data_IF_617093351936
#
_entry.id   IF_617093351936
#
_cell.length_a   1.000
_cell.length_b   1.000
_cell.length_c   1.000
_cell.angle_alpha   90.00
_cell.angle_beta   90.00
_cell.angle_gamma   90.00
#
_symmetry.space_group_name_H-M   'P 1'
#
loop_
_entity.id
_entity.type
_entity.pdbx_description
1 polymer ?
#
# COMPACT_ATOMS: atom_id res chain seq x y z
N UNK A 1 27.82 82.55 32.73
CA UNK A 1 29.53 82.41 32.72
C UNK A 1 29.33 81.55 31.03
N UNK A 2 29.80 82.24 29.89
CA UNK A 2 30.15 83.36 28.99
C UNK A 2 30.99 82.67 27.94
N UNK A 3 30.45 83.57 26.94
CA UNK A 3 30.95 83.27 25.16
C UNK A 3 32.21 82.93 25.06
N UNK A 4 32.65 82.40 24.04
CA UNK A 4 33.84 83.15 22.99
C UNK A 4 33.72 81.44 22.05
N UNK A 5 34.05 81.35 21.03
CA UNK A 5 34.16 82.09 19.42
C UNK A 5 33.83 81.27 18.79
N UNK A 6 32.95 82.07 17.35
CA UNK A 6 33.59 82.72 16.63
C UNK A 6 34.18 82.49 15.29
N UNK A 7 33.57 82.53 14.24
CA UNK A 7 33.72 82.26 12.48
C UNK A 7 34.39 81.22 11.98
N UNK A 8 34.52 80.72 10.76
CA UNK A 8 33.64 81.24 9.47
C UNK A 8 34.65 80.89 8.04
N UNK A 9 34.29 80.43 7.29
CA UNK A 9 34.35 80.13 6.13
C UNK A 9 33.95 79.69 5.28
N UNK A 10 33.46 80.28 3.98
CA UNK A 10 32.89 79.68 2.56
C UNK A 10 33.49 79.76 1.37
N UNK A 11 32.77 78.39 0.99
CA UNK A 11 32.54 78.40 -1.00
C UNK A 11 33.55 76.48 -0.86
N UNK A 12 33.38 75.54 -2.14
CA UNK A 12 32.66 76.17 -2.83
C UNK A 12 32.61 74.30 -3.10
N UNK A 13 31.09 73.76 -3.06
CA UNK A 13 30.79 73.49 -4.64
C UNK A 13 30.85 71.96 -5.07
N UNK A 14 29.98 71.06 -4.74
CA UNK A 14 29.64 69.42 -5.07
C UNK A 14 28.37 68.72 -4.92
N UNK A 15 28.04 68.62 -6.26
CA UNK A 15 26.55 68.36 -6.26
C UNK A 15 27.00 66.86 -5.87
N UNK A 16 25.62 66.40 -4.58
CA UNK A 16 24.92 65.38 -4.29
C UNK A 16 23.45 65.40 -4.36
N UNK A 17 23.15 64.66 -5.63
CA UNK A 17 21.95 64.00 -6.06
C UNK A 17 21.15 63.36 -4.58
N UNK A 18 20.16 63.85 -4.99
CA UNK A 18 18.88 63.60 -3.56
C UNK A 18 18.38 61.98 -3.96
N UNK A 19 18.99 61.28 -2.60
CA UNK A 19 17.91 60.11 -2.44
C UNK A 19 16.90 60.13 -1.99
N UNK A 20 16.05 60.06 -2.58
CA UNK A 20 14.44 60.41 -2.20
C UNK A 20 13.63 58.94 -1.86
N UNK A 21 13.92 58.50 -0.59
CA UNK A 21 13.36 57.14 -0.03
C UNK A 21 11.61 56.98 -0.65
N UNK A 22 11.75 56.32 -1.80
CA UNK A 22 10.39 55.68 -2.37
C UNK A 22 10.19 54.52 -0.87
N UNK A 23 9.49 54.50 -0.03
CA UNK A 23 8.61 53.50 0.52
C UNK A 23 7.83 52.53 -1.00
N UNK A 24 8.91 51.38 -1.17
CA UNK A 24 8.35 50.37 -2.01
C UNK A 24 7.23 49.69 -1.57
N UNK A 25 5.62 49.78 -1.57
CA UNK A 25 4.68 49.02 -1.29
C UNK A 25 5.14 47.77 -1.33
N UNK A 26 4.87 46.95 -0.34
CA UNK A 26 5.37 45.95 -0.75
C UNK A 26 3.49 44.85 -1.10
N UNK A 27 3.77 45.07 -2.57
CA UNK A 27 2.24 44.04 -2.93
C UNK A 27 2.58 42.89 -2.26
N UNK A 28 1.08 42.39 -1.35
CA UNK A 28 0.79 41.86 -1.23
C UNK A 28 1.02 40.59 -2.27
N UNK A 29 1.83 39.50 -1.47
CA UNK A 29 1.68 37.95 -2.72
C UNK A 29 0.48 37.54 -2.64
N UNK A 30 0.38 37.38 -4.32
CA UNK A 30 -0.67 36.78 -4.79
C UNK A 30 -0.85 35.14 -4.41
N UNK A 31 -1.10 34.91 -3.39
CA UNK A 31 -1.34 33.42 -2.89
C UNK A 31 -2.43 33.07 -3.58
N UNK A 32 -2.12 31.87 -4.43
CA UNK A 32 -3.01 31.25 -5.92
C UNK A 32 -4.48 30.73 -4.72
N UNK A 33 -5.31 30.95 -4.97
CA UNK A 33 -6.57 31.21 -4.88
C UNK A 33 -6.98 29.85 -4.80
N UNK A 34 -6.61 28.44 -4.30
CA UNK A 34 -6.14 27.13 -4.31
C UNK A 34 -8.27 26.49 -3.90
N UNK A 35 -8.78 26.54 -4.92
CA UNK A 35 -10.21 25.85 -5.11
C UNK A 35 -10.61 25.00 -5.64
N UNK A 36 -10.28 23.56 -5.39
CA UNK A 36 -10.30 22.22 -6.33
C UNK A 36 -11.39 21.38 -6.05
N UNK A 37 -12.75 22.17 -5.46
CA UNK A 37 -13.97 21.92 -5.59
C UNK A 37 -14.93 22.14 -7.27
N UNK A 38 -13.67 23.02 -7.72
CA UNK A 38 -14.90 23.43 -9.35
C UNK A 38 -14.35 23.13 -10.18
N UNK A 39 -13.21 22.18 -10.14
CA UNK A 39 -12.48 21.95 -11.30
C UNK A 39 -12.74 19.99 -11.71
N UNK A 40 -13.91 20.06 -12.41
CA UNK A 40 -14.11 18.68 -12.97
C UNK A 40 -13.44 17.81 -13.48
N UNK A 41 -12.48 18.59 -14.16
CA UNK A 41 -11.54 17.59 -15.05
C UNK A 41 -10.47 17.56 -14.44
N UNK A 42 -10.25 15.86 -14.09
CA UNK A 42 -8.93 15.43 -13.56
C UNK A 42 -7.31 15.98 -13.64
N UNK A 43 -7.38 15.97 -14.93
CA UNK A 43 -6.27 16.59 -15.65
C UNK A 43 -5.73 17.98 -14.98
N UNK A 44 -6.56 19.17 -15.34
CA UNK A 44 -6.46 20.30 -14.84
C UNK A 44 -6.73 20.26 -13.49
N UNK A 45 -7.38 19.31 -12.56
CA UNK A 45 -7.41 19.33 -11.15
C UNK A 45 -5.42 19.01 -10.74
N UNK A 46 -5.03 18.32 -11.70
CA UNK A 46 -3.72 17.67 -11.00
C UNK A 46 -2.92 18.78 -11.63
N UNK A 47 -2.51 19.88 -12.44
CA UNK A 47 -1.91 20.95 -13.05
C UNK A 47 -1.96 21.83 -11.39
N UNK A 48 -3.78 22.19 -11.14
CA UNK A 48 -4.26 23.22 -9.95
C UNK A 48 -3.01 22.47 -8.64
N UNK A 49 -3.27 21.38 -8.36
CA UNK A 49 -2.43 20.78 -7.15
C UNK A 49 -1.04 20.62 -7.47
N UNK A 50 -0.35 20.26 -8.49
CA UNK A 50 1.31 20.66 -8.95
C UNK A 50 1.59 22.19 -8.84
N UNK A 51 0.74 22.87 -9.30
CA UNK A 51 0.83 24.80 -8.67
C UNK A 51 1.05 25.25 -7.79
N UNK A 52 0.06 24.63 -6.52
CA UNK A 52 -0.47 24.82 -4.94
C UNK A 52 0.94 24.22 -4.57
N UNK A 53 1.37 23.44 -4.86
CA UNK A 53 2.43 22.23 -4.06
C UNK A 53 3.74 22.90 -4.43
N UNK A 54 4.21 23.79 -5.65
CA UNK A 54 5.37 24.38 -6.27
C UNK A 54 5.51 25.74 -5.48
N UNK A 55 3.99 26.40 -5.38
CA UNK A 55 3.71 27.75 -4.65
C UNK A 55 4.78 27.58 -3.23
N UNK A 56 6.22 27.95 -2.71
CA UNK A 56 6.75 28.16 -1.70
C UNK A 56 6.58 29.45 -0.48
N UNK A 57 5.10 29.87 -1.17
CA UNK A 57 4.56 30.90 -0.03
C UNK A 57 2.92 30.06 0.34
N UNK A 58 2.86 28.86 -0.26
CA UNK A 58 1.61 27.96 -0.28
C UNK A 58 1.64 28.24 1.83
N UNK A 59 0.28 28.12 2.40
CA UNK A 59 0.22 27.86 3.51
C UNK A 59 0.10 26.63 4.00
N UNK A 60 0.90 26.31 5.20
CA UNK A 60 0.63 24.30 4.99
C UNK A 60 -1.21 24.11 5.22
N UNK A 61 -2.17 24.50 5.36
CA UNK A 61 -3.29 24.11 4.88
C UNK A 61 -3.70 24.17 3.79
N UNK A 62 -3.50 24.84 2.76
CA UNK A 62 -3.18 25.08 1.39
C UNK A 62 -2.45 23.91 0.75
N UNK A 63 -1.59 23.36 1.67
CA UNK A 63 -0.35 22.05 0.95
C UNK A 63 -1.12 20.92 1.47
N UNK A 64 -2.08 20.72 2.44
CA UNK A 64 -2.64 19.47 3.15
C UNK A 64 -3.84 19.12 1.73
N UNK A 65 -4.29 20.84 1.93
CA UNK A 65 -5.40 20.51 0.77
C UNK A 65 -5.18 20.37 -0.61
N UNK A 66 -3.44 20.80 -1.44
CA UNK A 66 -3.58 20.49 -2.24
C UNK A 66 -2.90 18.80 -2.85
N UNK A 67 -2.60 18.46 -1.74
CA UNK A 67 -2.13 16.60 -1.59
C UNK A 67 -2.95 15.73 -1.22
N UNK A 68 -4.53 16.36 -0.40
CA UNK A 68 -5.71 15.92 -0.50
C UNK A 68 -6.39 15.52 -1.86
N UNK A 69 -6.67 17.13 -2.69
CA UNK A 69 -7.19 17.13 -3.33
C UNK A 69 -6.55 16.04 -5.15
N UNK A 70 -4.76 16.44 -4.83
CA UNK A 70 -4.23 15.11 -5.67
C UNK A 70 -4.74 13.77 -5.56
N UNK A 71 -4.49 13.46 -4.01
CA UNK A 71 -5.01 11.80 -3.83
C UNK A 71 -6.21 11.86 -4.43
N UNK A 72 -7.39 12.68 -4.40
CA UNK A 72 -8.72 12.31 -4.94
C UNK A 72 -8.91 12.41 -6.39
N UNK A 73 -8.16 13.13 -7.13
CA UNK A 73 -7.70 13.28 -8.10
C UNK A 73 -6.96 11.49 -9.00
N UNK A 74 -6.36 10.97 -8.22
CA UNK A 74 -5.72 9.79 -8.29
C UNK A 74 -6.77 9.02 -8.19
N UNK A 75 -7.15 8.73 -7.11
CA UNK A 75 -8.28 7.76 -7.26
C UNK A 75 -9.44 7.81 -8.11
N UNK A 76 -9.70 8.44 -9.50
CA UNK A 76 -10.66 8.49 -10.45
C UNK A 76 -10.04 7.43 -11.40
N UNK A 77 -8.91 6.99 -11.77
CA UNK A 77 -8.42 6.22 -12.69
C UNK A 77 -7.94 7.27 -13.43
N UNK A 78 -7.10 8.11 -13.29
CA UNK A 78 -6.16 9.22 -14.70
C UNK A 78 -5.21 8.12 -14.94
N UNK A 79 -5.48 7.48 -15.98
CA UNK A 79 -4.28 6.78 -17.13
C UNK A 79 -2.93 7.76 -17.44
N UNK A 80 -1.79 8.02 -16.46
CA UNK A 80 -0.75 8.52 -16.62
C UNK A 80 0.11 7.22 -17.09
N UNK A 81 0.76 8.37 -18.24
CA UNK A 81 1.79 7.49 -19.27
C UNK A 81 3.31 8.37 -19.09
N UNK A 82 4.01 8.20 -17.96
CA UNK A 82 5.13 8.81 -18.15
C UNK A 82 6.25 9.21 -19.09
N UNK A 83 6.16 8.13 -20.33
CA UNK A 83 6.67 8.28 -21.93
C UNK A 83 6.26 9.37 -22.23
N UNK A 84 4.81 9.90 -22.21
CA UNK A 84 4.45 11.19 -22.84
C UNK A 84 3.55 12.62 -21.91
N UNK A 85 3.90 12.43 -20.48
CA UNK A 85 3.36 12.87 -19.62
C UNK A 85 4.44 13.00 -18.41
N UNK A 86 4.68 14.49 -18.25
CA UNK A 86 5.74 14.71 -17.26
C UNK A 86 4.97 14.95 -15.81
N UNK A 87 3.89 14.53 -15.50
CA UNK A 87 3.25 14.76 -14.59
C UNK A 87 3.47 13.89 -13.38
N UNK A 88 3.71 12.47 -13.77
CA UNK A 88 4.01 11.48 -12.64
C UNK A 88 5.42 11.78 -11.80
N UNK A 89 6.61 12.05 -13.25
CA UNK A 89 8.08 12.44 -11.95
C UNK A 89 7.63 14.03 -11.04
N UNK A 90 6.79 15.19 -11.92
CA UNK A 90 6.69 16.05 -11.13
C UNK A 90 5.97 15.87 -9.48
N UNK A 91 4.82 14.93 -9.80
CA UNK A 91 4.08 14.39 -8.87
C UNK A 91 4.74 14.17 -7.73
N UNK A 92 5.92 12.80 -8.09
CA UNK A 92 6.60 12.40 -7.43
C UNK A 92 7.62 13.33 -6.31
N UNK A 93 8.32 14.19 -7.49
CA UNK A 93 9.26 14.88 -6.53
C UNK A 93 8.72 15.50 -5.20
N UNK A 94 7.28 16.21 -5.72
CA UNK A 94 6.60 17.19 -5.34
C UNK A 94 6.39 16.25 -3.61
N UNK A 95 5.84 15.34 -3.91
CA UNK A 95 5.15 14.09 -2.72
C UNK A 95 6.48 13.71 -1.65
N UNK A 96 7.63 13.51 -2.78
CA UNK A 96 8.89 13.59 -1.66
C UNK A 96 8.97 14.62 -0.75
N UNK A 97 9.58 15.85 -1.82
CA UNK A 97 9.67 16.83 -0.31
C UNK A 97 8.76 16.62 0.68
N UNK A 98 7.41 16.70 0.88
CA UNK A 98 6.44 16.62 1.74
C UNK A 98 6.55 15.73 2.51
N UNK A 99 6.67 14.44 1.89
CA UNK A 99 7.70 13.31 3.38
C UNK A 99 8.54 13.38 4.14
N UNK A 100 9.82 13.87 2.79
CA UNK A 100 11.02 14.46 3.75
C UNK A 100 10.83 15.57 5.08
N UNK A 101 10.01 16.53 4.39
CA UNK A 101 9.66 17.25 5.62
C UNK A 101 9.09 16.79 6.90
N UNK A 102 7.62 16.28 6.57
CA UNK A 102 6.95 15.91 7.55
C UNK A 102 7.64 14.41 8.82
N UNK A 103 8.56 14.05 7.88
CA UNK A 103 9.29 12.98 8.59
C UNK A 103 10.15 13.72 9.32
N UNK A 104 10.78 14.88 9.39
CA UNK A 104 11.90 15.48 9.96
C UNK A 104 11.03 16.36 11.17
N UNK A 105 9.75 17.05 11.08
CA UNK A 105 8.96 17.58 12.04
C UNK A 105 7.38 17.20 12.36
N UNK A 106 7.17 17.01 13.02
CA UNK A 106 5.72 16.47 13.72
C UNK A 106 4.61 17.47 12.96
N UNK A 107 4.58 18.94 12.88
CA UNK A 107 4.26 19.70 12.26
C UNK A 107 3.43 19.72 10.98
N UNK A 108 4.33 18.83 9.84
CA UNK A 108 3.92 18.50 8.69
C UNK A 108 3.68 16.74 8.48
N UNK A 109 3.37 16.29 9.31
CA UNK A 109 3.07 15.01 9.23
C UNK A 109 1.89 14.50 8.60
N UNK A 110 1.18 15.49 8.67
CA UNK A 110 -0.36 14.93 7.77
C UNK A 110 0.21 15.36 6.44
N UNK A 111 1.09 16.54 5.66
CA UNK A 111 1.30 16.52 4.49
C UNK A 111 2.44 15.52 4.45
N UNK A 112 3.16 14.78 4.96
CA UNK A 112 3.72 13.38 4.65
C UNK A 112 2.76 12.11 4.55
N UNK A 113 1.86 12.23 5.65
CA UNK A 113 0.71 11.18 5.37
C UNK A 113 0.05 10.95 3.99
N UNK A 114 -0.39 12.61 3.84
CA UNK A 114 -1.10 12.62 2.24
C UNK A 114 -0.24 12.09 1.19
N UNK A 115 0.94 12.53 1.69
CA UNK A 115 1.91 12.48 0.44
C UNK A 115 2.58 10.97 0.27
N UNK A 116 2.62 10.11 0.93
CA UNK A 116 2.88 8.95 0.79
C UNK A 116 1.46 7.79 0.22
N UNK A 117 0.11 8.19 0.70
CA UNK A 117 -1.13 8.51 -0.33
C UNK A 117 -0.97 8.17 -1.53
N UNK A 118 -0.59 9.82 -1.89
CA UNK A 118 -0.58 10.00 -3.56
C UNK A 118 0.19 9.48 -4.64
N UNK A 119 1.74 8.92 -3.61
CA UNK A 119 2.55 8.00 -4.20
C UNK A 119 2.09 6.42 -4.40
N UNK A 120 1.72 5.97 -3.74
CA UNK A 120 0.90 4.44 -3.81
C UNK A 120 -0.41 4.52 -4.71
N UNK A 121 -1.05 5.56 -4.80
CA UNK A 121 -2.00 5.85 -5.47
C UNK A 121 -1.37 6.23 -7.28
N UNK A 122 -0.47 7.03 -7.35
CA UNK A 122 -0.10 7.31 -8.52
C UNK A 122 0.48 6.15 -8.93
N UNK A 123 1.31 5.72 -8.53
CA UNK A 123 1.97 4.18 -9.02
C UNK A 123 0.84 3.20 -9.36
N UNK A 124 -0.64 3.08 -8.59
CA UNK A 124 -1.37 2.20 -9.17
C UNK A 124 -2.20 2.70 -10.62
N UNK A 125 -1.50 3.88 -11.10
CA UNK A 125 -2.14 5.07 -12.14
C UNK A 125 -1.25 4.72 -13.45
N UNK A 126 -0.09 4.40 -13.24
CA UNK A 126 0.79 4.28 -13.65
C UNK A 126 0.80 2.94 -15.13
N UNK A 127 0.93 2.99 -16.54
CA UNK A 127 0.57 1.86 -17.20
C UNK A 127 1.88 1.48 -17.93
N UNK A 128 3.10 2.31 -18.17
CA UNK A 128 3.94 1.92 -18.81
C UNK A 128 5.46 2.06 -18.16
N UNK A 129 5.71 0.62 -17.08
CA UNK A 129 7.00 0.68 -16.22
C UNK A 129 6.82 1.61 -15.32
N UNK A 130 6.99 2.98 -15.23
CA UNK A 130 6.89 3.80 -14.21
C UNK A 130 6.89 4.00 -12.63
N UNK A 131 6.06 2.45 -12.37
CA UNK A 131 5.98 2.13 -11.14
C UNK A 131 7.47 1.36 -10.54
N UNK A 132 8.70 1.11 -11.48
CA UNK A 132 9.44 0.44 -11.23
C UNK A 132 10.34 1.39 -10.50
N UNK A 133 10.60 2.65 -11.48
CA UNK A 133 11.23 4.11 -10.93
C UNK A 133 10.79 4.47 -9.71
N UNK A 134 9.37 4.82 -9.26
CA UNK A 134 8.81 5.34 -8.49
C UNK A 134 9.49 4.30 -7.26
N UNK A 135 9.08 2.93 -7.30
CA UNK A 135 9.60 1.97 -6.12
C UNK A 135 11.42 2.48 -5.82
N UNK A 136 11.55 2.30 -6.96
CA UNK A 136 13.24 2.23 -6.85
C UNK A 136 14.19 3.47 -5.88
N UNK A 137 13.02 4.78 -6.33
CA UNK A 137 13.02 6.15 -5.83
C UNK A 137 12.81 6.45 -4.48
N UNK A 138 11.54 5.90 -4.04
CA UNK A 138 10.55 5.92 -2.56
C UNK A 138 11.24 4.93 -2.35
N UNK A 139 11.63 3.69 -1.97
CA UNK A 139 11.90 2.75 -1.63
C UNK A 139 13.17 3.39 -0.08
N UNK A 140 14.23 3.66 -0.45
CA UNK A 140 15.08 4.56 0.77
C UNK A 140 14.47 5.42 1.58
N UNK A 141 13.46 5.80 1.06
CA UNK A 141 12.88 7.17 2.10
C UNK A 141 11.56 6.25 3.02
N UNK A 142 11.01 5.28 2.06
CA UNK A 142 9.94 4.68 3.03
C UNK A 142 10.76 3.32 4.23
N UNK A 143 11.89 2.75 3.84
CA UNK A 143 12.62 1.60 4.45
C UNK A 143 12.90 2.50 5.89
N UNK A 144 13.43 3.42 5.50
CA UNK A 144 14.22 4.74 6.54
C UNK A 144 12.75 5.05 7.44
N UNK A 145 11.73 5.58 7.24
CA UNK A 145 10.84 5.80 7.95
C UNK A 145 10.16 4.64 8.75
N UNK A 146 10.38 3.12 8.21
CA UNK A 146 9.84 2.14 8.85
C UNK A 146 11.02 1.56 9.68
N UNK A 147 12.28 1.79 9.41
CA UNK A 147 13.32 1.58 10.80
C UNK A 147 13.54 2.64 12.09
N UNK A 148 12.56 3.95 12.03
CA UNK A 148 12.43 4.75 13.16
C UNK A 148 10.83 4.43 13.52
N UNK A 149 10.16 3.38 13.12
CA UNK A 149 8.52 2.88 13.45
C UNK A 149 8.36 2.93 15.00
N UNK A 150 8.95 2.58 16.11
CA UNK A 150 9.15 3.21 17.37
C UNK A 150 9.19 4.15 17.84
N UNK A 151 9.43 5.14 16.95
CA UNK A 151 9.68 6.94 17.49
C UNK A 151 8.73 7.38 16.66
N UNK A 152 8.18 7.43 15.39
CA UNK A 152 7.30 8.03 14.92
C UNK A 152 5.73 7.61 15.43
N UNK A 153 4.99 8.54 14.83
CA UNK A 153 3.70 8.76 14.89
C UNK A 153 3.10 7.55 14.20
N UNK A 154 2.01 6.72 15.00
CA UNK A 154 1.49 4.99 14.27
C UNK A 154 0.82 5.60 12.95
N UNK A 155 -0.23 6.32 12.72
CA UNK A 155 -0.76 6.75 11.69
C UNK A 155 0.59 7.04 10.26
N UNK A 156 1.32 7.43 10.69
CA UNK A 156 2.34 8.11 9.62
C UNK A 156 3.21 7.26 9.41
N UNK A 157 3.44 6.06 10.15
CA UNK A 157 3.83 4.55 10.05
C UNK A 157 3.62 3.40 9.09
N UNK A 158 1.84 3.54 9.50
CA UNK A 158 0.92 3.34 8.25
C UNK A 158 0.76 3.87 6.95
N UNK A 159 1.22 4.91 7.17
CA UNK A 159 0.82 5.28 5.56
C UNK A 159 2.05 5.32 4.87
N UNK A 160 3.35 4.94 5.74
CA UNK A 160 4.01 4.44 4.72
C UNK A 160 3.87 3.08 4.23
N UNK A 161 4.03 2.10 5.46
CA UNK A 161 3.77 0.92 4.87
C UNK A 161 2.48 0.55 3.84
N UNK A 162 1.29 1.05 3.82
CA UNK A 162 0.36 0.86 2.58
C UNK A 162 0.87 1.69 1.91
N UNK A 163 1.80 2.84 1.59
CA UNK A 163 2.73 3.42 0.06
C UNK A 163 3.32 1.80 -0.08
N UNK A 164 4.27 1.64 0.35
CA UNK A 164 5.59 0.56 -0.10
C UNK A 164 4.79 -0.49 -0.39
N UNK A 165 4.03 -0.77 0.24
CA UNK A 165 2.63 -2.39 -0.40
C UNK A 165 2.69 -2.00 -1.22
N UNK A 166 2.07 -0.65 -1.85
CA UNK A 166 1.43 -0.32 -3.23
C UNK A 166 2.41 -0.43 -4.10
N UNK A 167 3.45 0.62 -3.72
CA UNK A 167 4.80 0.82 -4.95
C UNK A 167 5.52 -0.16 -4.93
N UNK A 168 5.39 -1.32 -4.22
CA UNK A 168 5.88 -2.60 -4.34
C UNK A 168 5.17 -3.67 -5.28
N UNK A 169 4.06 -3.33 -4.88
CA UNK A 169 3.11 -4.42 -5.92
C UNK A 169 2.73 -4.06 -7.29
N UNK A 170 3.31 -2.62 -7.19
CA UNK A 170 3.02 -2.13 -8.83
C UNK A 170 4.30 -2.07 -9.88
N UNK A 171 5.77 -2.08 -8.95
CA UNK A 171 6.77 -1.47 -9.29
C UNK A 171 7.73 -2.35 -9.54
N UNK A 172 7.37 -3.81 -8.24
CA UNK A 172 8.46 -5.02 -8.42
C UNK A 172 8.22 -6.16 -9.82
N UNK A 173 9.44 -5.41 -10.74
CA UNK A 173 9.35 -6.68 -11.94
C UNK A 173 10.09 -8.14 -11.63
N UNK A 174 10.83 -7.60 -10.22
CA UNK A 174 11.49 -9.64 -10.01
C UNK A 174 11.03 -9.70 -8.62
N UNK A 175 11.71 -11.14 -7.96
CA UNK A 175 11.40 -11.31 -7.10
C UNK A 175 12.46 -10.38 -5.94
N UNK A 176 13.36 -10.15 -6.13
CA UNK A 176 14.49 -9.00 -5.52
C UNK A 176 14.11 -8.30 -4.91
N UNK A 177 13.25 -6.92 -5.56
CA UNK A 177 12.26 -6.10 -5.10
C UNK A 177 11.26 -6.03 -4.50
N UNK A 178 10.34 -7.39 -4.56
CA UNK A 178 9.42 -7.76 -3.44
C UNK A 178 10.01 -8.50 -2.36
N UNK A 179 11.05 -9.23 -2.40
CA UNK A 179 11.76 -9.63 -1.04
C UNK A 179 12.63 -8.43 -0.13
N UNK A 180 13.05 -7.53 -0.64
CA UNK A 180 13.64 -6.51 -0.02
C UNK A 180 12.41 -5.80 0.69
N UNK A 181 11.18 -5.51 0.15
CA UNK A 181 10.53 -4.95 0.85
C UNK A 181 9.72 -5.67 1.55
N UNK A 182 9.76 -7.07 1.61
CA UNK A 182 8.84 -8.15 2.76
C UNK A 182 9.98 -7.89 3.57
N UNK A 183 11.41 -7.83 3.01
CA UNK A 183 12.20 -7.83 4.65
C UNK A 183 12.06 -6.46 5.68
N UNK A 184 11.78 -5.71 4.72
CA UNK A 184 11.65 -3.90 5.52
C UNK A 184 10.85 -4.23 6.31
N UNK A 185 9.12 -4.40 6.16
CA UNK A 185 8.27 -4.73 6.55
C UNK A 185 8.45 -5.85 7.91
N UNK A 186 9.03 -6.59 7.56
CA UNK A 186 9.07 -8.05 8.79
C UNK A 186 9.72 -7.24 9.37
N UNK A 187 10.58 -6.46 9.63
CA UNK A 187 11.80 -6.10 10.71
C UNK A 187 10.76 -4.78 11.69
N UNK A 188 9.80 -4.47 11.06
CA UNK A 188 8.88 -3.60 11.89
C UNK A 188 7.91 -4.60 13.29
N UNK A 189 8.09 -5.75 12.26
CA UNK A 189 7.03 -6.71 12.98
C UNK A 189 7.98 -7.32 13.92
N UNK A 190 8.93 -7.76 13.98
CA UNK A 190 10.52 -8.81 14.56
C UNK A 190 11.53 -8.05 13.97
N UNK A 191 11.71 -6.49 14.85
CA UNK A 191 12.92 -6.22 14.84
C UNK A 191 14.35 -6.93 15.16
N UNK A 192 14.02 -8.01 16.00
CA UNK A 192 15.57 -8.69 16.58
C UNK A 192 14.91 -10.02 15.74
N UNK A 193 15.87 -10.78 14.58
CA UNK A 193 15.45 -11.81 13.72
C UNK A 193 16.23 -13.12 14.85
N UNK A 194 17.23 -12.61 16.07
CA UNK A 194 17.18 -14.05 16.61
C UNK A 194 16.27 -14.44 17.75
N UNK A 195 15.53 -13.87 18.06
CA UNK A 195 13.98 -13.90 18.50
C UNK A 195 12.46 -13.71 18.06
N UNK A 196 12.08 -14.27 16.79
CA UNK A 196 11.10 -13.88 15.61
C UNK A 196 9.85 -14.20 16.58
N UNK A 197 9.55 -15.31 17.63
CA UNK A 197 8.72 -15.03 18.21
C UNK A 197 8.28 -14.03 19.48
N UNK A 198 9.47 -12.80 19.00
CA UNK A 198 8.80 -11.65 20.36
C UNK A 198 8.75 -10.01 19.42
N UNK A 199 7.74 -10.08 19.58
CA UNK A 199 6.90 -8.62 19.59
C UNK A 199 8.05 -7.19 19.87
N UNK A 200 8.01 -6.31 19.69
CA UNK A 200 8.62 -5.26 20.59
C UNK A 200 7.35 -4.24 21.17
N UNK A 201 7.88 -4.62 22.10
CA UNK A 201 6.82 -3.68 23.13
C UNK A 201 6.65 -2.02 22.35
N UNK A 202 7.60 -1.54 21.92
CA UNK A 202 8.27 -0.22 21.69
C UNK A 202 7.07 0.29 20.68
N UNK A 203 6.59 -0.78 19.45
CA UNK A 203 5.97 -0.47 18.25
C UNK A 203 4.38 -0.61 18.82
N UNK A 204 3.27 -0.25 18.62
CA UNK A 204 2.20 -0.09 19.10
C UNK A 204 1.56 -1.08 18.24
N UNK A 205 0.29 -1.56 18.85
CA UNK A 205 -0.52 -2.89 17.77
C UNK A 205 -1.08 -2.35 16.91
N UNK A 206 -1.69 -1.07 16.45
CA UNK A 206 -2.00 -0.51 15.61
C UNK A 206 -1.22 -0.99 14.08
N UNK A 207 0.49 -0.31 14.76
CA UNK A 207 1.27 -0.57 13.71
C UNK A 207 1.87 -1.73 13.34
N UNK A 208 2.28 -2.80 14.12
CA UNK A 208 2.25 -4.49 14.18
C UNK A 208 0.63 -4.69 13.31
N UNK A 209 -0.45 -4.68 13.45
CA UNK A 209 -1.53 -4.82 12.59
C UNK A 209 -1.27 -4.62 11.22
N UNK A 210 -0.65 -3.35 11.06
CA UNK A 210 -0.97 -2.92 9.81
C UNK A 210 0.38 -3.46 8.58
N UNK A 211 1.33 -3.75 9.75
CA UNK A 211 2.70 -3.96 9.13
C UNK A 211 2.75 -5.68 8.89
N UNK A 212 1.88 -6.50 9.99
CA UNK A 212 1.57 -7.67 9.19
C UNK A 212 0.26 -7.79 7.85
N UNK A 213 -0.35 -7.19 8.07
CA UNK A 213 -1.47 -6.57 6.59
C UNK A 213 -0.81 -6.64 5.73
N UNK A 214 0.00 -5.66 6.07
CA UNK A 214 0.91 -5.24 4.41
C UNK A 214 1.84 -6.17 4.17
N UNK A 215 2.36 -7.09 5.00
CA UNK A 215 3.39 -7.92 3.88
C UNK A 215 2.31 -9.60 4.02
N UNK A 216 1.56 -9.95 4.64
CA UNK A 216 1.14 -10.45 3.78
C UNK A 216 0.26 -10.07 2.62
N UNK A 217 -0.08 -8.65 2.82
CA UNK A 217 -0.47 -8.61 0.44
C UNK A 217 0.77 -8.46 -0.20
N UNK A 218 1.76 -8.32 0.14
CA UNK A 218 2.87 -8.33 -0.93
C UNK A 218 3.50 -9.61 -0.72
N UNK A 219 3.14 -10.58 0.34
CA UNK A 219 3.77 -11.99 -0.33
C UNK A 219 2.58 -12.88 -1.02
N UNK A 220 1.10 -12.28 -1.05
CA UNK A 220 -0.15 -12.89 -1.94
C UNK A 220 0.26 -12.43 -3.51
N UNK A 221 1.08 -11.07 -3.52
CA UNK A 221 1.48 -10.44 -5.11
C UNK A 221 3.26 -11.19 -5.22
N UNK A 222 3.52 -12.10 -4.22
CA UNK A 222 5.10 -12.27 -5.02
C UNK A 222 4.66 -13.82 -5.81
N UNK A 223 5.41 -13.85 -6.77
CA UNK A 223 5.58 -14.62 -7.52
C UNK A 223 6.70 -15.65 -6.60
N UNK A 224 6.33 -16.55 -5.47
CA UNK A 224 7.32 -17.84 -4.91
C UNK A 224 7.21 -18.79 -5.76
N UNK A 225 7.92 -19.56 -6.84
CA UNK A 225 8.88 -20.90 -6.87
C UNK A 225 9.11 -21.72 -6.03
N UNK A 226 8.76 -23.17 -6.10
CA UNK A 226 9.29 -24.04 -5.49
C UNK A 226 11.28 -24.00 -5.01
N UNK A 227 11.40 -23.91 -6.16
CA UNK A 227 13.14 -23.20 -5.90
C UNK A 227 13.09 -22.32 -4.53
N UNK A 228 12.67 -21.00 -5.24
CA UNK A 228 12.65 -19.93 -4.17
C UNK A 228 12.29 -20.61 -2.62
N UNK A 229 11.13 -21.33 -2.34
CA UNK A 229 10.22 -21.81 -1.48
C UNK A 229 11.69 -22.64 -0.15
N UNK A 230 12.33 -23.52 -1.20
CA UNK A 230 13.32 -24.09 -0.90
C UNK A 230 14.73 -23.66 -0.17
N UNK A 231 15.16 -22.46 -1.39
CA UNK A 231 16.31 -21.59 -1.30
C UNK A 231 16.31 -20.80 0.52
N UNK A 232 15.18 -20.55 0.35
CA UNK A 232 14.66 -19.26 1.57
C UNK A 232 14.04 -20.34 2.67
N UNK A 233 14.29 -21.60 3.16
CA UNK A 233 13.22 -22.13 4.11
C UNK A 233 13.31 -22.06 5.34
N UNK A 234 14.65 -21.28 5.59
CA UNK A 234 15.12 -20.74 6.63
C UNK A 234 14.72 -19.07 7.35
N UNK A 235 14.58 -18.57 6.13
CA UNK A 235 13.57 -17.28 6.53
C UNK A 235 12.00 -17.17 6.07
N UNK A 236 11.71 -18.45 5.58
CA UNK A 236 10.40 -18.85 5.81
C UNK A 236 9.77 -19.00 6.85
N UNK A 237 10.41 -20.22 7.81
CA UNK A 237 10.21 -20.76 8.97
C UNK A 237 10.31 -19.36 10.26
N UNK A 238 11.80 -18.82 10.09
CA UNK A 238 11.71 -17.41 10.71
C UNK A 238 10.44 -16.65 10.74
N UNK A 239 9.85 -16.60 9.91
CA UNK A 239 8.57 -15.77 9.18
C UNK A 239 7.36 -16.19 9.88
N UNK A 240 7.30 -17.20 10.26
CA UNK A 240 6.55 -18.47 10.60
C UNK A 240 6.35 -18.86 11.73
N UNK A 241 7.44 -18.37 12.44
CA UNK A 241 7.82 -18.23 14.02
C UNK A 241 7.42 -17.21 14.47
N UNK A 242 8.17 -15.69 13.50
CA UNK A 242 7.16 -14.43 14.31
C UNK A 242 5.89 -14.51 13.95
N UNK A 243 5.04 -14.72 12.84
CA UNK A 243 3.44 -14.84 12.88
C UNK A 243 3.20 -15.73 13.74
N UNK A 244 3.85 -16.56 14.01
CA UNK A 244 3.04 -17.63 15.60
C UNK A 244 3.23 -16.76 16.59
N UNK A 245 4.69 -15.95 16.87
CA UNK A 245 4.19 -15.08 18.11
C UNK A 245 3.49 -13.84 18.23
N UNK A 246 3.47 -13.29 17.14
CA UNK A 246 2.18 -12.45 16.90
C UNK A 246 0.65 -12.89 17.06
N UNK A 247 0.68 -14.34 16.93
CA UNK A 247 -0.75 -14.63 17.41
C UNK A 247 -1.12 -14.68 18.85
N UNK A 248 0.43 -14.64 19.27
CA UNK A 248 -0.16 -14.80 20.96
C UNK A 248 -0.23 -13.12 21.56
N UNK A 249 -0.57 -12.49 20.63
CA UNK A 249 -0.85 -10.76 21.31
C UNK A 249 -2.00 -10.80 22.02
N UNK A 250 -2.41 -10.17 22.83
CA UNK A 250 -3.27 -9.42 23.55
C UNK A 250 -4.39 -8.90 22.88
N UNK A 251 -3.83 -7.81 21.88
CA UNK A 251 -4.75 -6.85 20.74
C UNK A 251 -5.75 -8.01 19.83
N UNK A 252 -6.49 -7.77 19.76
CA UNK A 252 -7.69 -8.53 19.00
C UNK A 252 -7.36 -7.98 17.47
N UNK A 253 -6.71 -7.18 17.03
CA UNK A 253 -6.54 -6.63 15.42
C UNK A 253 -5.13 -7.10 15.16
N UNK A 254 -3.88 -7.22 16.37
CA UNK A 254 -3.01 -8.15 16.08
C UNK A 254 -3.23 -9.26 15.48
N UNK A 255 -3.58 -9.82 15.92
CA UNK A 255 -3.61 -11.37 16.10
C UNK A 255 -4.44 -11.66 15.28
N UNK A 256 -5.62 -10.89 14.64
CA UNK A 256 -6.76 -11.59 13.63
C UNK A 256 -5.45 -10.91 11.91
N UNK A 257 -4.68 -10.38 12.27
CA UNK A 257 -3.86 -10.17 11.09
C UNK A 257 -2.61 -11.09 11.07
N UNK A 258 -2.53 -12.05 12.16
CA UNK A 258 -1.41 -12.85 12.47
C UNK A 258 -2.50 -14.46 11.32
N UNK A 259 -3.43 -14.68 11.83
CA UNK A 259 -4.13 -15.44 11.81
C UNK A 259 -4.49 -15.83 10.45
N UNK A 260 -4.81 -14.56 9.42
CA UNK A 260 -5.26 -14.40 7.97
C UNK A 260 -3.53 -14.29 7.61
N UNK A 261 -2.37 -13.93 8.46
CA UNK A 261 -0.95 -14.34 7.50
C UNK A 261 -0.83 -15.52 7.16
N UNK A 262 -0.94 -16.13 8.57
CA UNK A 262 -0.18 -17.73 8.58
C UNK A 262 -1.50 -18.86 7.48
N UNK A 263 -2.99 -18.43 7.31
CA UNK A 263 -3.76 -18.96 6.48
C UNK A 263 -3.76 -19.06 5.39
N UNK A 264 -2.86 -17.48 4.82
CA UNK A 264 -2.56 -17.61 3.53
C UNK A 264 -0.84 -18.03 3.22
N UNK A 265 -0.03 -18.20 4.58
CA UNK A 265 1.10 -18.98 4.67
C UNK A 265 1.08 -20.27 3.70
N UNK A 266 0.10 -20.56 4.85
CA UNK A 266 -0.20 -22.34 4.55
C UNK A 266 -0.66 -22.62 2.91
N UNK A 267 -1.96 -21.71 2.77
CA UNK A 267 -2.25 -21.81 1.27
C UNK A 267 -1.55 -21.72 0.30
N UNK A 268 -0.59 -21.30 0.18
CA UNK A 268 0.58 -20.44 -0.51
C UNK A 268 2.03 -21.62 -0.66
N UNK A 269 1.80 -22.49 0.48
CA UNK A 269 2.97 -23.50 0.33
C UNK A 269 4.24 -23.17 1.03
N UNK A 270 3.97 -21.97 2.03
CA UNK A 270 5.25 -21.81 2.75
C UNK A 270 5.53 -22.07 3.96
N UNK A 271 4.83 -22.67 4.98
CA UNK A 271 5.40 -23.80 6.15
C UNK A 271 5.68 -25.07 5.65
N UNK A 272 5.45 -25.17 4.33
CA UNK A 272 6.67 -26.87 4.23
C UNK A 272 7.10 -27.71 4.43
N UNK A 273 7.98 -26.22 4.61
CA UNK A 273 9.59 -26.72 6.11
C UNK A 273 9.17 -26.40 7.58
N UNK A 274 8.32 -25.81 7.59
CA UNK A 274 8.16 -25.44 9.45
C UNK A 274 8.11 -27.14 9.76
N UNK A 275 8.72 -27.23 11.22
CA UNK A 275 8.50 -28.60 12.03
C UNK A 275 7.03 -28.63 12.03
N UNK A 276 6.98 -30.09 12.16
CA UNK A 276 5.53 -30.04 12.70
C UNK A 276 4.71 -29.72 14.00
N UNK A 277 5.12 -29.72 14.97
CA UNK A 277 5.04 -29.41 16.46
C UNK A 277 4.72 -28.22 16.41
N UNK A 278 5.91 -27.07 15.78
CA UNK A 278 5.38 -25.86 15.39
C UNK A 278 4.25 -25.46 15.02
N UNK A 279 3.85 -26.00 13.55
CA UNK A 279 2.54 -25.98 12.77
C UNK A 279 1.44 -26.88 13.91
N UNK A 280 1.08 -27.31 14.41
CA UNK A 280 0.37 -27.71 15.51
C UNK A 280 0.06 -27.02 16.82
N UNK A 281 0.98 -26.30 17.20
CA UNK A 281 1.05 -25.28 18.22
C UNK A 281 0.20 -24.12 17.63
N UNK A 282 0.81 -23.51 16.10
CA UNK A 282 -0.43 -22.66 15.86
C UNK A 282 -1.64 -23.17 15.36
N UNK A 283 -2.12 -24.34 15.50
CA UNK A 283 -3.24 -25.01 14.78
C UNK A 283 -4.44 -24.72 15.89
N UNK A 284 -3.68 -25.49 17.25
CA UNK A 284 -4.07 -25.58 18.47
C UNK A 284 -4.29 -23.75 18.95
N UNK A 285 -3.60 -22.40 18.80
CA UNK A 285 -3.94 -21.41 19.10
C UNK A 285 -5.24 -21.10 18.18
N UNK A 286 -5.19 -21.03 17.30
CA UNK A 286 -6.24 -20.80 16.27
C UNK A 286 -7.59 -21.41 16.50
N UNK A 287 -7.68 -22.65 16.75
CA UNK A 287 -8.20 -23.51 17.34
C UNK A 287 -9.02 -22.80 18.81
N UNK A 288 -8.43 -22.37 19.97
CA UNK A 288 -8.87 -21.77 21.26
C UNK A 288 -9.31 -20.24 20.88
N UNK A 289 -8.99 -19.80 19.96
CA UNK A 289 -9.06 -18.19 19.49
C UNK A 289 -10.63 -18.64 19.07
N UNK A 290 -11.24 -19.88 18.57
CA UNK A 290 -12.22 -19.66 17.97
C UNK A 290 -13.52 -20.16 18.46
N UNK A 291 -13.43 -20.85 19.41
CA UNK A 291 -14.05 -20.71 20.84
C UNK A 291 -14.08 -19.50 21.61
N UNK A 292 -12.69 -19.08 21.94
CA UNK A 292 -12.87 -17.57 22.83
C UNK A 292 -13.96 -17.24 23.15
N UNK A 293 -14.24 -16.95 24.96
CA UNK A 293 -15.44 -16.12 25.24
C UNK A 293 -15.27 -14.57 25.18
N UNK A 294 -16.35 -13.44 25.38
CA UNK A 294 -16.53 -12.41 25.41
C UNK A 294 -15.83 -12.04 26.78
N UNK A 295 -15.17 -11.32 27.55
CA UNK A 295 -14.92 -10.28 28.55
C UNK A 295 -15.45 -9.12 29.00
N UNK A 296 -15.93 -8.94 29.65
CA UNK A 296 -16.22 -7.86 30.20
C UNK A 296 -15.61 -6.67 29.32
N UNK A 297 -16.54 -5.97 28.78
CA UNK A 297 -15.85 -4.72 28.46
C UNK A 297 -15.44 -4.62 26.91
N UNK A 298 -15.74 -6.05 26.18
CA UNK A 298 -14.88 -6.18 25.18
C UNK A 298 -15.76 -5.36 24.04
N UNK A 299 -15.21 -5.24 22.75
CA UNK A 299 -16.31 -4.50 21.85
C UNK A 299 -16.55 -5.55 20.90
N UNK A 300 -17.56 -5.55 21.47
CA UNK A 300 -19.11 -7.09 20.88
C UNK A 300 -18.54 -7.12 19.52
N UNK A 301 -18.69 -6.15 18.87
CA UNK A 301 -18.28 -5.84 16.83
C UNK A 301 -17.03 -6.87 16.35
N UNK A 302 -15.57 -6.18 16.88
CA UNK A 302 -14.45 -6.54 16.94
C UNK A 302 -14.72 -7.85 17.48
N UNK A 303 -14.99 -8.47 18.59
CA UNK A 303 -15.04 -9.83 18.80
C UNK A 303 -15.89 -10.75 17.79
N UNK A 304 -17.02 -10.92 17.49
CA UNK A 304 -17.77 -11.37 16.96
C UNK A 304 -17.29 -11.72 15.57
N UNK A 305 -16.54 -10.62 14.93
CA UNK A 305 -15.34 -10.67 13.43
C UNK A 305 -14.49 -11.47 13.71
N UNK A 306 -13.55 -11.51 15.23
CA UNK A 306 -12.59 -12.14 15.14
C UNK A 306 -12.87 -13.58 15.84
N UNK A 307 -13.67 -13.83 16.26
CA UNK A 307 -14.37 -15.22 16.47
C UNK A 307 -14.69 -15.81 14.89
N UNK A 308 -15.30 -15.13 14.23
CA UNK A 308 -15.89 -15.89 12.78
C UNK A 308 -14.72 -15.90 12.15
N UNK A 309 -13.86 -14.95 11.81
CA UNK A 309 -12.63 -15.47 11.01
C UNK A 309 -11.45 -16.72 11.99
N UNK A 310 -11.55 -16.48 13.16
CA UNK A 310 -10.30 -18.31 13.04
C UNK A 310 -11.78 -19.40 13.50
N UNK A 311 -12.97 -19.23 13.71
CA UNK A 311 -13.93 -20.31 12.73
C UNK A 311 -13.20 -20.85 11.85
N UNK A 312 -13.38 -19.79 11.02
CA UNK A 312 -13.58 -19.97 8.94
C UNK A 312 -11.45 -20.38 9.13
N UNK A 313 -10.31 -20.35 10.04
CA UNK A 313 -8.89 -20.20 9.78
C UNK A 313 -8.82 -22.00 10.30
N UNK A 314 -9.32 -22.19 11.73
CA UNK A 314 -9.81 -23.42 11.96
C UNK A 314 -10.47 -24.53 10.93
N UNK A 315 -11.17 -24.20 10.54
CA UNK A 315 -12.11 -25.17 9.76
C UNK A 315 -11.25 -25.31 8.15
N UNK A 316 -10.52 -23.93 7.76
CA UNK A 316 -9.54 -24.65 6.58
C UNK A 316 -8.15 -25.39 7.02
N UNK A 317 -7.57 -24.89 8.13
CA UNK A 317 -6.68 -26.21 9.05
C UNK A 317 -6.85 -27.07 8.96
N UNK A 318 -8.34 -27.39 9.85
CA UNK A 318 -8.69 -28.77 10.09
C UNK A 318 -8.80 -29.70 8.74
N UNK A 319 -9.85 -28.93 7.87
CA UNK A 319 -10.70 -29.68 7.09
C UNK A 319 -10.27 -29.08 5.52
N UNK A 320 -9.54 -28.11 5.61
CA UNK A 320 -9.51 -27.86 4.14
C UNK A 320 -10.13 -27.16 3.54
N UNK A 321 -11.14 -26.07 4.31
CA UNK A 321 -12.43 -25.71 4.02
C UNK A 321 -12.01 -24.08 3.20
N UNK A 322 -12.31 -24.16 2.29
CA UNK A 322 -11.72 -22.68 1.80
C UNK A 322 -12.86 -21.65 2.13
N UNK A 323 -12.24 -20.59 2.47
CA UNK A 323 -12.83 -19.18 2.68
C UNK A 323 -14.05 -18.96 1.51
N UNK A 324 -14.75 -18.25 2.31
CA UNK A 324 -15.87 -17.63 1.74
C UNK A 324 -16.14 -16.01 1.20
N UNK A 325 -16.08 -15.04 0.62
CA UNK A 325 -16.22 -13.90 0.21
C UNK A 325 -17.10 -13.72 -0.94
N UNK A 326 -18.27 -12.59 -0.26
CA UNK A 326 -18.37 -11.46 -1.54
C UNK A 326 -18.55 -10.48 -1.56
N UNK A 327 -18.06 -9.90 -1.88
CA UNK A 327 -18.45 -8.20 -2.16
C UNK A 327 -18.79 -7.61 -2.93
N UNK A 328 -20.20 -6.73 -3.23
CA UNK A 328 -21.03 -6.19 -3.67
C UNK A 328 -20.26 -4.95 -4.69
N UNK A 329 -20.39 -4.79 -5.90
CA UNK A 329 -19.74 -4.09 -6.86
C UNK A 329 -20.71 -3.04 -7.39
N UNK A 330 -21.97 -3.03 -6.96
CA UNK A 330 -23.15 -2.45 -7.80
C UNK A 330 -24.38 -2.03 -6.51
N UNK A 331 -24.99 -0.92 -6.33
CA UNK A 331 -26.11 -0.72 -5.80
C UNK A 331 -26.84 -1.89 -5.71
N UNK A 332 -27.27 -2.18 -7.47
CA UNK A 332 -27.91 -2.70 -7.63
C UNK A 332 -28.23 -4.73 -7.84
N UNK A 333 -27.48 -4.97 -6.91
CA UNK A 333 -27.21 -6.90 -6.03
C UNK A 333 -26.88 -7.84 -6.95
N UNK A 334 -26.56 -7.60 -8.23
CA UNK A 334 -26.55 -8.57 -9.34
C UNK A 334 -25.24 -8.93 -9.05
N UNK A 335 -24.31 -7.57 -9.14
CA UNK A 335 -22.96 -7.97 -9.46
C UNK A 335 -21.56 -8.51 -8.27
N UNK A 336 -21.00 -9.28 -7.93
CA UNK A 336 -20.72 -9.05 -7.08
C UNK A 336 -19.17 -9.95 -6.94
N UNK A 337 -18.06 -9.65 -6.78
CA UNK A 337 -16.81 -9.98 -6.95
C UNK A 337 -16.57 -11.17 -5.78
N UNK A 338 -16.71 -12.60 -5.97
CA UNK A 338 -16.37 -13.58 -5.09
C UNK A 338 -14.60 -14.13 -4.89
N UNK A 339 -14.53 -14.50 -3.90
CA UNK A 339 -13.27 -15.03 -3.49
C UNK A 339 -13.12 -16.19 -2.80
N UNK A 340 -12.52 -17.36 -2.74
CA UNK A 340 -12.85 -18.47 -2.21
C UNK A 340 -10.82 -18.96 -1.80
N UNK A 341 -10.48 -17.88 -1.81
CA UNK A 341 -8.79 -18.06 -1.27
C UNK A 341 -8.50 -17.09 -0.44
N UNK A 342 -7.76 -17.26 0.56
CA UNK A 342 -7.31 -16.73 1.78
C UNK A 342 -6.54 -15.22 0.65
N UNK A 343 -5.46 -15.69 0.06
CA UNK A 343 -4.86 -14.62 -1.15
C UNK A 343 -5.33 -13.67 -1.40
N UNK A 344 -6.43 -14.14 -2.03
CA UNK A 344 -7.71 -12.83 -2.91
C UNK A 344 -7.98 -12.41 -1.83
N UNK A 345 -8.40 -12.87 -0.83
CA UNK A 345 -9.22 -12.10 0.14
C UNK A 345 -8.68 -10.90 0.82
N UNK A 346 -7.23 -11.79 1.31
CA UNK A 346 -6.13 -10.04 1.35
C UNK A 346 -6.25 -9.31 0.31
N UNK A 347 -5.56 -9.60 -0.77
CA UNK A 347 -5.53 -9.16 -1.81
C UNK A 347 -6.67 -7.62 -1.93
N UNK A 348 -8.00 -8.21 -1.86
CA UNK A 348 -8.98 -7.29 -1.50
C UNK A 348 -9.40 -6.68 -1.10
N UNK A 349 -9.43 -7.16 0.54
CA UNK A 349 -9.45 -5.80 1.45
C UNK A 349 -8.35 -5.04 1.78
N UNK A 350 -7.04 -5.31 1.32
CA UNK A 350 -5.88 -4.06 1.20
C UNK A 350 -6.38 -3.48 -0.04
N UNK A 351 -6.80 -3.67 -1.41
CA UNK A 351 -6.91 -2.91 -2.31
C UNK A 351 -8.20 -2.04 -2.23
N UNK A 352 -9.63 -2.48 -1.66
CA UNK A 352 -10.48 -1.42 -1.38
C UNK A 352 -10.11 -0.65 -0.21
N UNK A 353 -9.44 -1.02 1.14
CA UNK A 353 -8.76 0.09 2.01
C UNK A 353 -8.28 1.36 1.64
N UNK A 354 -6.93 1.05 0.36
CA UNK A 354 -6.36 1.55 -0.63
C UNK A 354 -6.85 2.48 -1.06
N UNK A 355 -8.08 1.94 -2.30
CA UNK A 355 -8.60 2.73 -3.56
C UNK A 355 -9.65 3.14 -2.70
N UNK A 356 -10.28 3.41 -2.12
CA UNK A 356 -11.92 3.75 -1.37
C UNK A 356 -12.92 3.92 -1.86
N UNK A 357 -13.08 4.65 -2.00
CA UNK A 357 -14.13 5.64 -3.36
C UNK A 357 -13.77 4.92 -4.87
N UNK A 358 -12.59 5.49 -5.39
CA UNK A 358 -12.02 4.12 -6.05
C UNK A 358 -11.86 3.00 -6.53
N UNK A 359 -12.41 2.18 -5.65
CA UNK A 359 -11.45 0.76 -5.66
C UNK A 359 -12.50 0.27 -7.27
N UNK A 360 -13.55 0.48 -7.42
CA UNK A 360 -14.65 -0.24 -8.45
C UNK A 360 -14.20 0.43 -9.46
N UNK A 361 -13.95 1.62 -9.97
CA UNK A 361 -13.14 2.33 -11.31
C UNK A 361 -11.95 1.39 -11.60
N UNK A 362 -11.14 1.18 -10.36
CA UNK A 362 -9.69 0.91 -11.09
C UNK A 362 -9.99 -0.94 -11.26
N UNK A 363 -10.76 -1.39 -10.45
CA UNK A 363 -11.44 -2.98 -10.80
C UNK A 363 -11.74 -2.96 -12.29
N UNK A 364 -12.42 -2.07 -12.63
CA UNK A 364 -12.96 -2.13 -13.68
C UNK A 364 -12.36 -1.67 -15.07
N UNK A 365 -11.23 -0.70 -14.96
CA UNK A 365 -11.02 -0.45 -15.74
C UNK A 365 -9.30 0.21 -16.11
N UNK A 366 -9.12 -0.44 -14.74
CA UNK A 366 -7.58 -0.40 -14.77
C UNK A 366 -6.86 -1.68 -15.28
N UNK A 367 -5.80 -1.99 -16.24
CA UNK A 367 -5.41 -2.95 -16.70
C UNK A 367 -4.03 -3.93 -15.89
N UNK A 368 -4.14 -2.84 -14.81
CA UNK A 368 -3.14 -4.07 -13.54
C UNK A 368 -4.45 -5.11 -12.45
N UNK A 369 -5.66 -4.41 -12.60
CA UNK A 369 -6.65 -5.67 -12.37
C UNK A 369 -7.29 -6.21 -13.07
N UNK A 370 -7.20 -6.97 -14.15
CA UNK A 370 -7.33 -7.58 -15.32
C UNK A 370 -7.31 -8.90 -15.35
N UNK A 371 -7.27 -9.76 -13.98
CA UNK A 371 -8.48 -10.77 -13.93
C UNK A 371 -9.87 -10.02 -13.85
N UNK A 372 -11.02 -10.58 -14.93
CA UNK A 372 -11.83 -10.68 -14.44
C UNK A 372 -12.40 -10.75 -13.07
N UNK A 373 -12.44 -10.24 -11.67
CA UNK A 373 -13.34 -10.82 -10.85
C UNK A 373 -14.46 -10.64 -11.32
N UNK A 374 -14.65 -12.29 -11.64
CA UNK A 374 -16.17 -12.57 -12.02
C UNK A 374 -17.76 -11.71 -11.80
N UNK A 375 -17.47 -10.64 -12.35
CA UNK A 375 -18.41 -9.61 -12.53
C UNK A 375 -19.45 -10.58 -13.30
N UNK A 376 -20.09 -10.98 -12.73
CA UNK A 376 -21.18 -12.16 -13.22
C UNK A 376 -22.19 -11.02 -14.56
N UNK A 377 -21.27 -11.57 -15.33
CA UNK A 377 -21.97 -10.59 -17.21
C UNK A 377 -22.20 -11.53 -18.42
N UNK A 378 -22.88 -11.78 -18.51
CA UNK A 378 -23.80 -12.77 -19.50
C UNK A 378 -23.25 -12.70 -20.75
N UNK A 379 -22.76 -14.32 -21.38
CA UNK A 379 -21.86 -14.74 -22.24
C UNK A 379 -22.59 -14.24 -23.32
N UNK A 380 -21.92 -12.85 -24.21
CA UNK A 380 -22.07 -13.12 -25.72
C UNK A 380 -20.84 -11.63 -25.99
N UNK A 381 -20.07 -11.86 -26.48
CA UNK A 381 -18.85 -11.01 -26.94
C UNK A 381 -17.50 -11.61 -27.65
N UNK A 382 -17.65 -12.47 -28.25
CA UNK A 382 -16.05 -13.03 -28.98
C UNK A 382 -16.05 -12.12 -29.91
N UNK A 383 -14.48 -11.77 -29.83
CA UNK A 383 -13.72 -10.77 -30.29
C UNK A 383 -12.91 -11.83 -30.58
N UNK A 384 -12.82 -11.30 -32.59
CA UNK A 384 -11.88 -12.36 -33.85
C UNK A 384 -10.85 -12.10 -32.86
N UNK A 385 -10.46 -13.35 -33.04
CA UNK A 385 -8.49 -13.99 -33.07
C UNK A 385 -7.79 -13.10 -33.65
N UNK A 386 -8.07 -12.10 -35.02
CA UNK A 386 -7.41 -11.30 -35.83
C UNK A 386 -7.03 -10.28 -35.26
N UNK A 387 -7.74 -9.70 -34.19
CA UNK A 387 -7.64 -8.18 -33.62
C UNK A 387 -6.65 -8.24 -32.60
N UNK A 388 -6.51 -9.83 -31.80
CA UNK A 388 -5.37 -10.39 -30.65
C UNK A 388 -4.35 -9.94 -31.22
N UNK A 389 -3.72 -10.50 -32.49
CA UNK A 389 -2.73 -10.75 -33.24
C UNK A 389 -1.97 -9.50 -33.76
N UNK A 390 -3.21 -8.68 -34.00
CA UNK A 390 -2.39 -6.64 -34.01
C UNK A 390 -2.01 -6.74 -33.25
N UNK A 391 -2.92 -6.50 -31.73
CA UNK A 391 -2.39 -5.94 -30.55
C UNK A 391 -1.06 -6.03 -30.15
N UNK A 392 -0.44 -7.31 -30.63
CA UNK A 392 0.68 -8.02 -29.93
C UNK A 392 1.81 -8.02 -30.81
N UNK A 393 2.09 -7.41 -32.33
CA UNK A 393 2.98 -6.76 -32.91
C UNK A 393 3.42 -5.48 -32.58
N UNK A 394 2.83 -4.60 -31.45
CA UNK A 394 3.91 -3.10 -31.32
C UNK A 394 4.06 -2.95 -29.85
N UNK A 395 4.30 -4.02 -29.18
CA UNK A 395 4.72 -4.27 -27.40
C UNK A 395 5.49 -5.24 -27.11
N UNK A 396 6.80 -5.18 -27.91
CA UNK A 396 7.61 -5.94 -27.25
C UNK A 396 9.17 -5.56 -26.01
N UNK A 397 9.29 -5.74 -25.02
CA UNK A 397 10.24 -5.63 -24.35
C UNK A 397 9.82 -5.60 -22.98
N UNK A 398 8.78 -4.69 -22.34
CA UNK A 398 8.74 -4.45 -20.70
C UNK A 398 7.37 -4.53 -20.56
N UNK A 399 6.52 -4.81 -21.57
CA UNK A 399 5.13 -5.13 -20.99
C UNK A 399 4.68 -6.57 -20.98
N UNK A 400 5.60 -7.66 -21.56
CA UNK A 400 5.27 -8.88 -20.77
C UNK A 400 5.29 -9.23 -19.41
N UNK A 401 6.46 -8.73 -18.76
CA UNK A 401 6.74 -8.65 -17.65
C UNK A 401 5.87 -8.61 -16.53
N UNK A 402 5.11 -7.52 -16.44
CA UNK A 402 4.04 -7.09 -15.42
C UNK A 402 2.60 -7.69 -15.55
N UNK A 403 2.01 -8.19 -16.82
CA UNK A 403 1.04 -9.03 -17.17
C UNK A 403 1.22 -10.87 -16.91
N UNK A 404 2.48 -11.33 -17.15
CA UNK A 404 2.58 -12.45 -16.67
C UNK A 404 2.86 -12.49 -15.38
N UNK A 405 3.48 -11.49 -14.64
CA UNK A 405 4.36 -11.39 -13.08
C UNK A 405 2.19 -11.41 -12.53
N UNK A 406 1.26 -10.98 -12.98
CA UNK A 406 -0.05 -10.79 -12.62
C UNK A 406 -0.51 -12.26 -12.41
N UNK A 407 -0.54 -12.48 -13.93
CA UNK A 407 -1.16 -13.93 -14.28
C UNK A 407 -0.32 -14.31 -13.24
N UNK A 408 0.83 -15.06 -13.26
CA UNK A 408 2.12 -15.73 -11.96
C UNK A 408 1.44 -15.83 -10.57
N UNK A 409 1.11 -14.41 -10.21
CA UNK A 409 0.49 -13.69 -8.55
C UNK A 409 -0.47 -14.44 -8.07
N UNK A 410 -1.42 -14.95 -9.65
CA UNK A 410 -2.84 -15.28 -9.30
C UNK A 410 -3.14 -16.52 -9.91
N UNK A 411 -2.63 -17.49 -10.10
CA UNK A 411 -2.50 -18.63 -10.17
C UNK A 411 -3.59 -19.72 -9.46
N UNK A 412 -3.98 -19.11 -8.56
CA UNK A 412 -5.18 -19.43 -7.84
C UNK A 412 -6.69 -19.32 -8.41
N UNK A 413 -6.54 -18.53 -9.31
CA UNK A 413 -8.00 -17.85 -9.80
C UNK A 413 -8.11 -18.80 -11.48
N UNK A 414 -8.99 -19.90 -11.36
CA UNK A 414 -10.26 -20.32 -12.02
C UNK A 414 -10.63 -21.55 -12.08
N UNK A 415 -11.92 -22.32 -11.85
CA UNK A 415 -12.11 -23.77 -12.75
C UNK A 415 -11.53 -23.70 -13.85
N UNK A 416 -10.61 -24.37 -14.12
CA UNK A 416 -10.55 -24.90 -15.78
C UNK A 416 -11.21 -26.36 -15.54
N UNK A 417 -12.60 -26.34 -15.27
CA UNK A 417 -13.55 -27.36 -16.53
C UNK A 417 -13.28 -28.80 -15.59
N UNK A 418 -12.73 -28.97 -14.60
CA UNK A 418 -12.84 -30.54 -14.22
C UNK A 418 -13.83 -30.67 -13.18
N UNK A 419 -14.46 -31.78 -13.05
CA UNK A 419 -15.78 -32.25 -11.80
C UNK A 419 -15.10 -31.73 -10.24
N UNK A 420 -15.76 -31.63 -9.51
CA UNK A 420 -15.76 -31.82 -8.31
C UNK A 420 -14.70 -32.88 -7.67
N UNK A 421 -13.64 -33.06 -7.40
CA UNK A 421 -13.08 -34.30 -6.71
C UNK A 421 -14.30 -35.10 -5.93
N UNK A 422 -14.57 -36.19 -6.13
CA UNK A 422 -15.60 -36.69 -5.69
C UNK A 422 -15.45 -36.79 -4.33
N UNK A 423 -16.52 -36.87 -3.37
CA UNK A 423 -16.99 -36.26 -2.22
C UNK A 423 -16.57 -37.44 -1.38
N UNK A 424 -15.31 -38.50 -1.61
CA UNK A 424 -15.12 -39.32 -1.00
C UNK A 424 -13.86 -40.08 -1.10
N UNK A 425 -13.09 -39.55 -0.74
CA UNK A 425 -11.68 -39.53 -0.61
C UNK A 425 -10.97 -38.83 0.29
N UNK A 426 -10.43 -39.15 1.60
CA UNK A 426 -9.98 -38.60 2.40
C UNK A 426 -8.32 -38.53 2.50
N UNK A 427 -8.34 -39.22 1.38
CA UNK A 427 -6.99 -39.59 1.49
C UNK A 427 -6.02 -38.64 0.10
N UNK A 428 -6.88 -37.98 -0.26
CA UNK A 428 -6.07 -37.26 -1.58
C UNK A 428 -5.63 -35.48 -1.31
N UNK A 429 -5.94 -34.95 0.37
CA UNK A 429 -5.78 -33.70 0.31
C UNK A 429 -4.07 -33.85 1.97
N UNK A 430 -3.81 -35.22 2.12
CA UNK A 430 -2.62 -35.83 2.10
C UNK A 430 -1.67 -35.57 1.28
N UNK A 431 -1.78 -35.23 -0.22
CA UNK A 431 -1.13 -34.84 -1.24
C UNK A 431 -0.09 -34.04 -1.86
N UNK A 432 -1.15 -32.38 -0.99
CA UNK A 432 -0.19 -31.33 -1.58
C UNK A 432 0.89 -30.09 -0.42
N UNK A 433 1.03 -31.37 0.17
CA UNK A 433 2.15 -30.92 1.40
C UNK A 433 3.07 -32.02 1.93
N UNK A 434 2.96 -33.16 1.40
CA UNK A 434 3.88 -34.44 2.06
C UNK A 434 4.40 -34.99 1.39
N UNK A 435 5.81 -34.97 0.62
CA UNK A 435 7.05 -35.91 0.42
C UNK A 435 8.45 -35.15 0.73
#
# INVERSE_FOLDING_TARGET
MGRKNKRGGKKAGGEAAGSSSSKAASLPALSVNFNPKDVTDPFELLDMCVAALHDKYASPATRESALASLAGALEGVVPLDEATDGRPLVIFALCGVSIKKGNAAPAFAKEARLAYRAVGLLALTLRNGGSTEILAESFPMLAKTLQHAPTMDPTTVTAALDCLATVTFTGALGPEEAERSLKAIMGVICPNPKSPNVISSKVTPQVVAAAVSTWTFLVTTASITDAQRKADRAAWNAAIASLAGVLQADDRAVRMAAGEALAVCVELNLTQYTPRKDMEAVQARVSDLSIEAADKGTDKTLFLEQKGLFKQISAYMERGERPRMALQTSSNRREAIKASTWAKIVQLNFLRRFLAGGFLRHVKGNKLFKEPFDVGADEKATLSIAKRKLLMKMEKGMKMNRELTWAIKNVYCLPQGAEPPERNKPDQLLKLGWH
#
